data_IF_918854958479
#
_entry.id   IF_918854958479
#
_cell.length_a   1.000
_cell.length_b   1.000
_cell.length_c   1.000
_cell.angle_alpha   90.00
_cell.angle_beta   90.00
_cell.angle_gamma   90.00
#
_symmetry.space_group_name_H-M   'P 1'
#
loop_
_entity.id
_entity.type
_entity.pdbx_description
1 polymer ?
#
# COMPACT_ATOMS: atom_id res chain seq x y z
N UNK A 1 22.60 -17.21 4.20
CA UNK A 1 21.31 -17.26 3.72
C UNK A 1 20.58 -15.99 3.89
N UNK A 2 20.41 -15.20 2.54
CA UNK A 2 20.02 -13.61 2.76
C UNK A 2 18.29 -13.93 3.22
N UNK A 3 18.36 -12.84 3.76
CA UNK A 3 16.66 -12.91 4.30
C UNK A 3 15.25 -12.83 3.59
N UNK A 4 15.13 -14.18 3.15
CA UNK A 4 13.61 -14.19 2.69
C UNK A 4 12.23 -13.09 2.81
N UNK A 5 12.21 -13.03 3.93
CA UNK A 5 11.40 -11.68 4.56
C UNK A 5 11.65 -10.80 4.00
N UNK A 6 12.77 -9.66 4.14
CA UNK A 6 13.10 -8.88 3.89
C UNK A 6 12.77 -8.41 1.73
N UNK A 7 13.12 -9.79 1.23
CA UNK A 7 12.78 -9.48 -0.04
C UNK A 7 11.34 -9.46 -0.39
N UNK A 8 10.52 -10.36 0.05
CA UNK A 8 9.16 -10.10 0.13
C UNK A 8 8.39 -8.67 0.76
N UNK A 9 8.73 -8.09 1.70
CA UNK A 9 8.45 -6.82 1.95
C UNK A 9 8.74 -6.00 1.13
N UNK A 10 9.49 -5.91 0.24
CA UNK A 10 10.34 -4.83 -0.59
C UNK A 10 9.39 -5.02 -2.01
N UNK A 11 9.17 -6.51 -2.45
CA UNK A 11 8.08 -6.76 -4.07
C UNK A 11 6.93 -6.30 -3.23
N UNK A 12 6.27 -6.68 -2.04
CA UNK A 12 4.79 -5.62 -1.96
C UNK A 12 5.20 -4.51 -1.82
N UNK A 13 6.08 -4.15 -1.30
CA UNK A 13 6.13 -2.35 -1.58
C UNK A 13 6.23 -1.88 -3.16
N UNK A 14 7.07 -2.58 -3.79
CA UNK A 14 7.39 -2.52 -5.35
C UNK A 14 5.95 -2.35 -6.16
N UNK A 15 5.37 -3.33 -5.61
CA UNK A 15 3.77 -3.52 -6.31
C UNK A 15 2.85 -2.69 -5.83
N UNK A 16 2.51 -2.41 -4.71
CA UNK A 16 1.92 -1.42 -4.63
C UNK A 16 2.21 0.05 -4.99
N UNK A 17 3.50 0.38 -5.38
CA UNK A 17 4.16 1.73 -6.09
C UNK A 17 3.97 1.97 -7.27
N UNK A 18 4.23 0.30 -7.83
CA UNK A 18 3.68 0.45 -9.65
C UNK A 18 1.99 0.59 -9.69
N UNK A 19 1.00 0.12 -8.92
CA UNK A 19 -0.63 0.27 -8.61
C UNK A 19 -0.99 1.79 -8.33
N UNK A 20 -0.06 2.84 -7.16
CA UNK A 20 0.20 3.94 -7.35
C UNK A 20 0.10 4.81 -8.24
N UNK A 21 1.25 4.54 -9.14
CA UNK A 21 1.73 5.06 -10.29
C UNK A 21 0.57 5.30 -11.69
N UNK A 22 0.09 4.00 -11.40
CA UNK A 22 -1.06 3.72 -12.66
C UNK A 22 -1.71 4.53 -12.46
N UNK A 23 -2.37 4.83 -10.98
CA UNK A 23 -3.81 5.60 -10.79
C UNK A 23 -3.29 6.88 -10.39
N UNK A 24 -1.97 7.48 -11.00
CA UNK A 24 -1.63 8.81 -10.82
C UNK A 24 -1.82 9.16 -9.14
N UNK A 25 -1.15 8.57 -8.53
CA UNK A 25 -1.92 8.85 -6.85
C UNK A 25 -0.46 9.34 -6.21
N UNK A 26 0.14 10.56 -6.06
CA UNK A 26 1.20 10.75 -5.09
C UNK A 26 1.22 10.23 -3.54
N UNK A 27 2.77 10.01 -3.39
CA UNK A 27 3.00 9.48 -2.05
C UNK A 27 3.75 10.22 -1.39
N UNK A 28 3.89 10.63 0.06
CA UNK A 28 5.09 10.62 0.80
C UNK A 28 6.10 9.52 1.42
N UNK A 29 5.07 8.47 1.92
CA UNK A 29 5.72 7.45 2.33
C UNK A 29 5.04 5.75 1.91
N UNK A 30 5.77 5.38 1.94
CA UNK A 30 5.03 3.94 1.53
C UNK A 30 5.98 2.75 2.74
N UNK A 31 5.16 2.04 3.96
CA UNK A 31 5.60 1.44 4.92
C UNK A 31 4.90 -0.13 4.63
N UNK A 32 5.44 -0.59 4.92
CA UNK A 32 5.36 -2.11 5.15
C UNK A 32 5.36 -3.13 6.29
N UNK A 33 4.21 -3.53 6.81
CA UNK A 33 4.18 -4.41 8.09
C UNK A 33 3.75 -5.39 7.33
N UNK A 34 4.40 -6.76 8.45
CA UNK A 34 3.89 -7.83 8.38
C UNK A 34 3.07 -8.25 9.73
N UNK A 35 1.92 -8.61 9.54
CA UNK A 35 0.63 -8.61 10.23
C UNK A 35 0.55 -10.24 10.53
N UNK A 36 0.10 -11.02 11.62
CA UNK A 36 -0.81 -12.10 11.69
C UNK A 36 -1.36 -12.64 10.47
N UNK A 37 -2.08 -11.88 9.80
CA UNK A 37 -2.81 -12.15 8.85
C UNK A 37 -2.70 -11.97 7.64
N UNK A 38 -1.19 -11.33 7.54
CA UNK A 38 -0.35 -11.27 6.08
C UNK A 38 0.53 -9.66 6.21
N UNK A 39 0.36 -9.01 4.91
CA UNK A 39 0.36 -7.68 5.42
C UNK A 39 -0.33 -6.35 5.23
N UNK A 40 0.29 -5.67 5.79
CA UNK A 40 -0.23 -4.28 5.80
C UNK A 40 0.45 -3.23 5.39
N UNK A 41 0.27 -2.60 4.14
CA UNK A 41 0.79 -1.23 3.66
C UNK A 41 0.35 -0.20 3.68
N UNK A 42 1.02 0.77 4.46
CA UNK A 42 0.23 2.04 4.86
C UNK A 42 0.88 3.23 3.64
N UNK A 43 0.12 3.77 3.11
CA UNK A 43 0.48 4.78 2.01
C UNK A 43 0.23 6.58 2.53
N UNK A 44 1.17 7.27 3.03
CA UNK A 44 0.94 8.53 3.15
C UNK A 44 0.81 9.29 1.64
N UNK A 45 -0.21 9.91 1.64
CA UNK A 45 -0.57 10.38 0.50
C UNK A 45 -1.28 12.15 0.13
N UNK A 46 -0.81 13.23 -0.34
CA UNK A 46 -1.01 14.49 0.01
C UNK A 46 -2.45 14.57 -1.33
N UNK A 47 -2.88 13.43 -2.00
CA UNK A 47 -3.84 13.28 -2.93
C UNK A 47 -4.77 13.63 -1.85
N UNK A 48 -4.73 12.82 -0.98
CA UNK A 48 -6.07 12.97 -0.06
C UNK A 48 -6.34 13.69 0.92
N UNK A 49 -7.21 14.21 1.16
CA UNK A 49 -7.10 15.89 2.36
C UNK A 49 -8.24 15.13 3.70
N UNK A 50 -9.30 14.50 2.97
CA UNK A 50 -10.21 13.27 3.73
C UNK A 50 -10.24 11.92 3.41
N UNK A 51 -10.28 11.32 4.53
CA UNK A 51 -10.15 9.74 5.04
C UNK A 51 -11.16 9.41 3.93
N UNK A 52 -12.31 9.48 3.78
CA UNK A 52 -13.52 8.64 2.97
C UNK A 52 -12.91 8.08 1.61
N UNK A 53 -12.11 9.22 0.59
CA UNK A 53 -11.99 9.11 -0.76
C UNK A 53 -10.59 8.05 -0.28
N UNK A 54 -9.76 8.05 0.95
CA UNK A 54 -8.54 7.32 0.24
C UNK A 54 -9.29 6.18 0.94
N UNK A 55 -10.27 6.19 1.74
CA UNK A 55 -10.42 4.35 2.00
C UNK A 55 -11.25 3.49 0.64
N UNK A 56 -11.92 4.91 0.23
CA UNK A 56 -12.57 4.11 -1.51
C UNK A 56 -11.36 3.65 -2.40
N UNK A 57 -10.36 4.40 -2.11
CA UNK A 57 -9.19 4.54 -3.20
C UNK A 57 -8.64 2.83 -3.14
N UNK A 58 -8.41 2.74 -1.42
CA UNK A 58 -7.64 1.98 -1.06
C UNK A 58 -7.93 0.47 -1.29
N UNK A 59 -9.50 0.14 -1.37
CA UNK A 59 -10.58 -1.12 -1.72
C UNK A 59 -10.11 -1.33 -2.93
N UNK A 60 -9.99 0.01 -3.80
CA UNK A 60 -10.03 -0.31 -5.23
C UNK A 60 -8.51 -1.24 -5.55
N UNK A 61 -7.60 -0.47 -4.40
CA UNK A 61 -6.03 -1.41 -5.06
C UNK A 61 -5.68 -2.34 -4.94
N UNK A 62 -6.74 -2.79 -3.42
CA UNK A 62 -6.59 -4.28 -2.77
C UNK A 62 -6.99 -4.80 -3.70
N UNK A 63 -8.28 -4.68 -4.49
CA UNK A 63 -8.36 -5.56 -5.48
C UNK A 63 -8.02 -5.86 -6.71
N UNK A 64 -7.42 -4.73 -7.07
CA UNK A 64 -6.37 -4.83 -8.35
C UNK A 64 -5.23 -5.55 -8.17
N UNK A 65 -4.52 -5.86 -6.75
CA UNK A 65 -3.39 -6.63 -6.23
C UNK A 65 -3.79 -7.90 -6.60
N UNK A 66 -4.90 -8.75 -6.32
CA UNK A 66 -5.50 -9.73 -6.81
C UNK A 66 -4.68 -10.45 -5.20
N UNK A 67 -3.74 -9.93 -4.31
CA UNK A 67 -3.01 -10.80 -3.36
C UNK A 67 -4.02 -10.47 -1.72
N UNK A 68 -4.73 -11.55 -1.34
CA UNK A 68 -6.04 -11.29 -0.36
C UNK A 68 -4.96 -11.11 0.76
N UNK A 69 -4.10 -11.53 0.73
CA UNK A 69 -3.48 -11.30 2.29
C UNK A 69 -2.50 -9.97 2.40
N UNK A 70 -2.92 -9.29 1.19
CA UNK A 70 -2.02 -7.38 1.95
C UNK A 70 -3.21 -6.62 1.49
N UNK A 71 -3.54 -6.03 2.72
CA UNK A 71 -4.61 -4.90 3.00
C UNK A 71 -3.27 -3.63 2.79
N UNK A 72 -4.45 -2.57 1.72
CA UNK A 72 -3.77 -1.34 1.83
C UNK A 72 -4.60 -0.26 2.22
N UNK A 73 -3.73 0.68 3.21
CA UNK A 73 -4.59 1.86 4.30
C UNK A 73 -3.94 3.35 3.78
N UNK A 74 -4.25 3.57 2.49
CA UNK A 74 -4.30 5.41 2.20
C UNK A 74 -4.78 5.92 3.45
N UNK A 75 -3.25 7.23 3.62
CA UNK A 75 -3.56 8.13 4.84
C UNK A 75 -3.06 9.49 4.12
N UNK A 76 -3.79 10.31 4.86
CA UNK A 76 -3.80 11.89 4.57
C UNK A 76 -2.27 12.11 4.75
N UNK A 77 -1.33 12.65 4.00
CA UNK A 77 -0.26 13.30 4.39
C UNK A 77 -0.67 14.81 4.97
N UNK A 78 -0.24 15.30 5.87
CA UNK A 78 0.04 16.55 6.55
C UNK A 78 0.91 17.33 5.72
#
# INVERSE_FOLDING_TARGET
>A
MQNTTTNVLEEIRQEVENLLKQHNIRWTNIEVWKTSDGFLVEVLSPNFKEHIPAIKTSKQLEKELKDPSVSISILPAD
#
